data_IF_481373864997
#
_entry.id   IF_481373864997
#
_cell.length_a   1.000
_cell.length_b   1.000
_cell.length_c   1.000
_cell.angle_alpha   90.00
_cell.angle_beta   90.00
_cell.angle_gamma   90.00
#
_symmetry.space_group_name_H-M   'P 1'
#
loop_
_entity.id
_entity.type
_entity.pdbx_description
1 polymer ?
#
# COMPACT_ATOMS: atom_id res chain seq x y z
N UNK A 1 30.93 -4.06 -3.79
CA UNK A 1 30.66 -3.28 -5.14
C UNK A 1 29.04 -2.98 -4.97
N UNK A 2 28.68 -3.82 -4.94
CA UNK A 2 26.65 -3.84 -5.34
C UNK A 2 26.00 -3.50 -3.89
N UNK A 3 26.33 -3.59 -2.79
CA UNK A 3 25.84 -2.92 -1.34
C UNK A 3 25.92 -1.85 -1.26
N UNK A 4 27.51 -1.13 -1.87
CA UNK A 4 27.65 0.12 -1.64
C UNK A 4 26.67 1.14 -2.56
N UNK A 5 26.40 0.63 -3.92
CA UNK A 5 25.51 1.28 -4.75
C UNK A 5 24.15 1.75 -4.28
N UNK A 6 23.72 0.31 -3.17
CA UNK A 6 22.09 1.07 -2.88
C UNK A 6 22.11 1.94 -1.54
N UNK A 7 23.81 2.71 -1.43
CA UNK A 7 22.92 3.66 -0.40
C UNK A 7 23.20 5.28 -0.93
N UNK A 8 23.38 5.69 -2.38
CA UNK A 8 23.34 6.56 -2.82
C UNK A 8 21.63 6.88 -3.01
N UNK A 9 20.89 6.89 -2.18
CA UNK A 9 19.84 7.03 -2.04
C UNK A 9 19.50 8.96 -2.80
N UNK A 10 18.38 9.26 -3.35
CA UNK A 10 17.80 10.21 -4.39
C UNK A 10 17.71 11.20 -3.02
N UNK A 11 17.86 11.61 -2.31
CA UNK A 11 17.20 12.39 -0.97
C UNK A 11 16.71 13.47 -1.47
N UNK A 12 15.47 13.64 -1.74
CA UNK A 12 14.81 14.91 -2.07
C UNK A 12 13.97 15.50 -1.27
N UNK A 13 14.13 16.73 -0.78
CA UNK A 13 12.70 17.54 0.28
C UNK A 13 11.08 17.46 -0.64
N UNK A 14 10.65 17.87 0.20
CA UNK A 14 9.06 17.89 0.35
C UNK A 14 8.98 18.05 -1.31
N UNK A 15 9.24 19.38 -1.63
CA UNK A 15 9.01 19.64 -3.47
C UNK A 15 9.68 19.04 -4.92
N UNK A 16 10.51 18.02 -4.16
CA UNK A 16 11.34 17.31 -4.87
C UNK A 16 12.55 17.76 -5.48
N UNK A 17 12.69 18.86 -4.85
CA UNK A 17 14.25 19.30 -5.33
C UNK A 17 15.16 18.45 -4.68
N UNK A 18 16.51 17.80 -5.49
CA UNK A 18 17.57 16.75 -4.91
C UNK A 18 18.21 18.07 -3.54
N UNK A 19 18.82 17.44 -2.50
CA UNK A 19 19.44 18.06 -1.61
C UNK A 19 20.77 18.08 -1.20
N UNK A 20 21.17 17.34 -2.27
CA UNK A 20 22.86 17.67 -2.81
C UNK A 20 22.94 17.43 -4.18
N UNK A 21 24.39 17.82 -4.88
CA UNK A 21 24.15 18.62 -6.37
C UNK A 21 24.29 16.99 -7.33
N UNK A 22 24.81 16.24 -6.34
CA UNK A 22 25.52 14.79 -7.64
C UNK A 22 24.58 14.15 -6.78
N UNK A 23 23.29 13.58 -7.01
CA UNK A 23 22.68 12.61 -6.51
C UNK A 23 22.07 11.55 -7.78
N UNK A 24 21.64 10.91 -7.84
CA UNK A 24 20.87 9.60 -8.87
C UNK A 24 19.55 10.73 -9.05
N UNK A 25 19.21 10.65 -10.46
CA UNK A 25 17.60 10.94 -10.54
C UNK A 25 16.36 10.08 -9.98
N UNK A 26 15.36 10.66 -9.64
CA UNK A 26 14.47 9.60 -8.62
C UNK A 26 13.83 8.94 -9.56
N UNK A 27 13.24 8.22 -8.75
CA UNK A 27 11.83 7.85 -9.58
C UNK A 27 11.48 7.94 -10.22
N UNK A 28 10.75 7.75 -11.65
CA UNK A 28 9.65 8.47 -12.33
C UNK A 28 8.38 8.94 -11.36
N UNK A 29 7.98 8.32 -10.29
CA UNK A 29 7.03 8.06 -9.45
C UNK A 29 7.29 8.68 -7.82
N UNK A 30 8.42 9.52 -7.48
CA UNK A 30 8.50 10.28 -6.56
C UNK A 30 7.37 11.62 -6.10
N UNK A 31 6.60 11.72 -6.89
CA UNK A 31 5.32 12.56 -6.97
C UNK A 31 4.42 12.21 -5.76
N UNK A 32 4.05 10.91 -6.79
CA UNK A 32 3.58 9.59 -5.47
C UNK A 32 3.97 9.45 -3.77
N UNK A 33 5.32 9.16 -3.69
CA UNK A 33 5.71 9.11 -2.72
C UNK A 33 5.66 10.16 -1.76
N UNK A 34 5.72 11.54 -1.94
CA UNK A 34 6.43 12.59 -1.34
C UNK A 34 4.84 13.36 -1.27
N UNK A 35 3.54 13.57 -1.98
CA UNK A 35 2.20 13.43 -1.67
C UNK A 35 1.60 12.90 -0.91
N UNK A 36 1.81 11.55 -0.90
CA UNK A 36 1.32 10.89 0.25
C UNK A 36 1.98 11.09 2.01
N UNK A 37 3.30 10.91 1.88
CA UNK A 37 3.94 11.11 3.21
C UNK A 37 3.59 12.70 3.35
N UNK A 38 2.97 13.99 2.51
CA UNK A 38 2.68 14.80 3.18
C UNK A 38 1.18 14.82 3.32
N UNK A 39 0.29 13.72 3.09
CA UNK A 39 -1.14 13.65 2.90
C UNK A 39 -1.23 12.92 4.21
N UNK A 40 -0.26 12.10 4.82
CA UNK A 40 -0.45 10.86 5.81
C UNK A 40 0.95 11.11 6.97
N UNK A 41 0.48 12.09 7.26
CA UNK A 41 1.73 12.41 8.76
C UNK A 41 1.94 11.42 9.48
N UNK A 42 1.07 10.40 10.05
CA UNK A 42 1.32 9.03 10.49
C UNK A 42 2.07 8.09 9.81
N UNK A 43 2.27 8.05 8.71
CA UNK A 43 2.91 7.32 7.96
C UNK A 43 4.30 7.94 7.47
N UNK A 44 5.63 7.03 7.86
CA UNK A 44 7.14 6.90 8.20
C UNK A 44 7.39 6.38 6.99
N UNK A 45 6.66 5.35 6.21
CA UNK A 45 7.17 4.64 4.88
C UNK A 45 6.34 4.64 4.08
N UNK A 46 6.41 4.80 2.50
CA UNK A 46 5.44 4.53 1.47
C UNK A 46 6.18 3.39 0.62
N UNK A 47 5.53 2.40 0.15
CA UNK A 47 6.30 1.19 -0.23
C UNK A 47 5.48 1.21 -1.67
N UNK A 48 6.02 0.93 -2.74
CA UNK A 48 5.36 1.44 -4.15
C UNK A 48 5.80 0.01 -4.99
N UNK A 49 4.92 -1.05 -5.30
CA UNK A 49 5.56 -2.53 -6.27
C UNK A 49 4.54 -2.82 -7.20
N UNK A 50 4.65 -3.70 -7.88
CA UNK A 50 4.00 -4.17 -9.04
C UNK A 50 3.99 -6.22 -8.86
N UNK A 51 3.48 -6.29 -7.79
CA UNK A 51 3.48 -8.20 -7.43
C UNK A 51 2.50 -8.40 -7.97
N UNK A 52 2.20 -10.10 -8.90
CA UNK A 52 1.68 -10.68 -10.11
C UNK A 52 0.12 -10.71 -9.21
N UNK A 53 -0.43 -11.03 -8.16
CA UNK A 53 -1.87 -10.97 -8.07
C UNK A 53 -2.57 -9.99 -7.31
N UNK A 54 -1.87 -8.72 -7.01
CA UNK A 54 -2.58 -7.39 -7.19
C UNK A 54 -2.55 -7.13 -7.60
N UNK A 55 -1.66 -6.77 -8.97
CA UNK A 55 -1.50 -6.11 -10.25
C UNK A 55 -2.61 -7.03 -11.09
N UNK A 56 -2.56 -8.48 -11.13
CA UNK A 56 -3.33 -9.26 -12.16
C UNK A 56 -5.01 -8.30 -11.70
N UNK A 57 -5.64 -8.30 -10.30
CA UNK A 57 -6.61 -7.53 -10.06
C UNK A 57 -6.84 -5.95 -10.41
N UNK A 58 -5.85 -5.30 -10.29
CA UNK A 58 -5.52 -4.25 -10.27
C UNK A 58 -5.58 -3.68 -12.38
N UNK A 59 -5.26 -4.76 -12.99
CA UNK A 59 -5.70 -4.66 -14.38
C UNK A 59 -7.45 -4.87 -14.51
N UNK A 60 -7.75 -5.07 -13.97
CA UNK A 60 -9.41 -5.35 -13.99
C UNK A 60 -9.99 -4.45 -13.34
N UNK A 61 -9.29 -3.23 -12.95
CA UNK A 61 -9.78 -1.90 -12.12
C UNK A 61 -9.90 -2.59 -10.87
N UNK A 62 -10.17 -3.76 -10.13
CA UNK A 62 -11.05 -4.67 -9.33
C UNK A 62 -10.07 -4.65 -7.97
N UNK A 63 -11.08 -3.62 -6.81
CA UNK A 63 -10.45 -3.64 -5.68
C UNK A 63 -10.14 -5.23 -5.10
N UNK A 64 -10.14 -5.50 -3.38
CA UNK A 64 -10.01 -6.32 -3.01
C UNK A 64 -11.43 -5.95 -1.73
N UNK A 65 -12.87 -6.59 -1.60
CA UNK A 65 -13.86 -6.36 -1.19
C UNK A 65 -13.32 -7.50 0.38
N UNK A 66 -14.36 -6.93 0.97
CA UNK A 66 -14.05 -7.70 2.81
C UNK A 66 -14.52 -9.19 2.68
N UNK A 67 -13.65 -10.14 1.67
CA UNK A 67 -14.00 -11.41 1.45
C UNK A 67 -13.26 -12.14 2.81
N UNK A 68 -12.39 -11.68 3.14
CA UNK A 68 -11.68 -12.63 4.38
C UNK A 68 -10.82 -11.04 5.51
N UNK A 69 -11.33 -11.78 6.60
CA UNK A 69 -10.88 -10.81 8.13
C UNK A 69 -9.93 -10.04 7.73
N UNK A 70 -8.48 -10.83 7.08
CA UNK A 70 -7.60 -9.68 6.66
C UNK A 70 -6.85 -8.56 5.72
N UNK A 71 -8.12 -8.77 5.59
CA UNK A 71 -8.62 -7.14 4.66
C UNK A 71 -8.21 -6.05 5.56
N UNK A 72 -8.96 -6.27 6.51
CA UNK A 72 -8.58 -4.98 7.58
C UNK A 72 -7.15 -4.76 7.98
N UNK A 73 -6.54 -5.49 8.01
CA UNK A 73 -4.88 -5.02 7.52
C UNK A 73 -4.62 -3.67 6.37
N UNK A 74 -5.30 -3.54 5.91
CA UNK A 74 -5.32 -1.89 4.84
C UNK A 74 -5.75 -0.87 5.70
N UNK A 75 -6.15 -1.40 6.74
CA UNK A 75 -7.00 -0.41 7.66
C UNK A 75 -8.18 0.05 7.33
N UNK A 76 -9.20 -0.89 6.26
CA UNK A 76 -10.69 -0.71 6.29
C UNK A 76 -11.24 -1.91 5.69
N UNK A 77 -12.41 -2.05 5.42
CA UNK A 77 -13.31 -2.96 5.06
C UNK A 77 -12.97 -3.84 3.64
N UNK A 78 -12.06 -2.62 3.24
CA UNK A 78 -12.30 -3.24 1.26
C UNK A 78 -10.16 -2.52 1.49
N UNK A 79 -9.82 -2.90 -0.13
CA UNK A 79 -8.70 -2.27 -0.42
C UNK A 79 -9.08 -2.15 -1.75
N UNK A 80 -8.71 -0.41 -1.78
CA UNK A 80 -9.27 0.00 -2.87
C UNK A 80 -8.54 -0.12 -4.34
N UNK A 81 -9.20 0.25 -5.29
CA UNK A 81 -8.37 0.55 -6.63
C UNK A 81 -8.23 1.55 -7.44
N UNK A 82 -7.43 2.41 -7.09
CA UNK A 82 -7.42 3.99 -7.42
C UNK A 82 -7.24 3.81 -9.47
N UNK A 83 -8.62 4.82 -9.42
CA UNK A 83 -8.03 4.86 -10.86
C UNK A 83 -7.27 5.10 -11.43
N UNK A 84 -7.08 4.67 -13.23
CA UNK A 84 -5.98 4.98 -13.72
C UNK A 84 -5.25 6.13 -14.17
N UNK A 85 -4.37 6.51 -14.19
CA UNK A 85 -3.76 7.17 -14.83
C UNK A 85 -2.25 7.45 -15.18
N UNK A 86 -1.51 8.18 -16.03
CA UNK A 86 0.01 7.51 -16.59
C UNK A 86 0.40 7.76 -15.28
N UNK A 87 1.68 6.96 -15.12
CA UNK A 87 2.84 6.78 -14.34
C UNK A 87 3.53 8.01 -14.04
N UNK A 88 3.80 8.47 -12.96
CA UNK A 88 4.59 9.56 -12.87
C UNK A 88 3.70 11.27 -12.45
N UNK A 89 2.57 11.47 -12.92
CA UNK A 89 1.84 12.19 -13.10
C UNK A 89 1.31 13.00 -11.58
N UNK A 90 0.95 13.91 -11.59
CA UNK A 90 0.07 14.51 -10.62
C UNK A 90 -1.51 13.62 -10.80
N UNK A 91 -1.73 13.53 -11.51
CA UNK A 91 -3.46 12.63 -11.60
C UNK A 91 -3.09 11.65 -10.89
N UNK A 92 -1.81 10.55 -11.19
CA UNK A 92 -1.83 9.51 -10.46
C UNK A 92 -1.80 9.54 -9.23
N UNK A 93 -0.75 10.52 -9.01
CA UNK A 93 -1.04 10.70 -7.24
C UNK A 93 -2.19 11.25 -6.56
N UNK A 94 -2.70 12.10 -6.92
CA UNK A 94 -3.99 12.62 -6.17
C UNK A 94 -5.11 11.63 -6.44
N UNK A 95 -5.23 10.31 -6.82
CA UNK A 95 -5.83 9.10 -7.12
C UNK A 95 -5.65 8.18 -6.11
N UNK A 96 -4.13 7.91 -5.92
CA UNK A 96 -3.81 7.52 -4.59
C UNK A 96 -3.82 7.88 -3.08
N UNK A 97 -3.66 9.46 -3.26
CA UNK A 97 -3.97 9.80 -1.95
C UNK A 97 -5.17 9.76 -1.44
N UNK A 98 -6.42 10.03 -2.44
CA UNK A 98 -7.91 9.67 -2.87
C UNK A 98 -8.36 8.14 -2.01
N UNK A 99 -7.43 6.92 -2.92
CA UNK A 99 -7.80 5.61 -2.39
C UNK A 99 -7.53 5.19 -0.92
N UNK A 100 -6.35 5.88 -0.75
CA UNK A 100 -5.57 5.87 0.40
C UNK A 100 -5.95 6.67 2.16
N UNK A 101 -7.17 7.32 1.41
CA UNK A 101 -7.69 7.87 2.38
C UNK A 101 -8.81 6.94 3.17
N UNK A 102 -7.71 7.08 5.20
CA UNK A 102 -8.26 6.02 6.05
C UNK A 102 -7.80 4.78 5.47
N UNK A 103 -6.86 4.35 4.56
CA UNK A 103 -6.65 3.28 4.56
C UNK A 103 -4.70 3.27 4.18
N UNK A 104 -4.17 2.04 4.75
CA UNK A 104 -2.80 1.57 4.67
C UNK A 104 -2.49 0.97 3.35
N UNK A 105 -3.29 0.53 2.61
CA UNK A 105 -3.11 0.29 0.88
C UNK A 105 -3.80 0.40 -0.17
N UNK A 106 -3.91 -0.02 -1.03
CA UNK A 106 -4.57 -0.03 -2.48
C UNK A 106 -3.82 -0.25 -3.71
N UNK A 107 -4.77 -0.89 -4.18
CA UNK A 107 -4.32 -0.86 -6.03
C UNK A 107 -4.05 -0.11 -6.89
N UNK A 108 -3.56 0.34 -7.88
CA UNK A 108 -3.76 1.05 -8.94
C UNK A 108 -3.87 0.56 -10.12
N UNK A 109 -5.27 1.18 -10.73
CA UNK A 109 -5.33 0.61 -12.13
C UNK A 109 -4.67 0.29 -13.12
N UNK A 110 -4.42 -1.05 -13.38
CA UNK A 110 -3.34 -1.45 -14.25
C UNK A 110 -2.07 -0.83 -14.40
N UNK A 111 -1.34 -0.84 -13.22
CA UNK A 111 -0.11 -0.54 -12.85
C UNK A 111 0.57 -1.41 -11.66
N UNK A 112 -0.02 -1.07 -10.49
CA UNK A 112 0.65 -2.56 -9.02
C UNK A 112 -0.31 -1.71 -8.02
N UNK A 113 0.43 -1.61 -6.53
CA UNK A 113 -0.12 -1.19 -5.40
C UNK A 113 0.86 -0.23 -4.56
N UNK A 114 0.33 0.75 -4.33
CA UNK A 114 1.05 1.29 -2.80
C UNK A 114 0.27 0.65 -1.46
N UNK A 115 1.31 0.65 -0.46
CA UNK A 115 1.24 0.23 1.23
C UNK A 115 1.88 1.34 1.81
N UNK A 116 1.39 1.59 3.00
CA UNK A 116 2.07 2.37 3.81
C UNK A 116 2.19 1.45 5.26
N UNK A 117 3.37 2.33 5.91
CA UNK A 117 4.02 1.80 7.59
C UNK A 117 4.21 2.97 8.45
N UNK A 118 5.17 2.64 9.96
CA UNK A 118 5.18 3.55 10.65
C UNK A 118 6.80 3.04 10.28
N UNK A 119 7.19 2.73 9.20
CA UNK A 119 8.62 2.06 9.32
C UNK A 119 8.27 1.23 7.86
N UNK A 120 9.85 1.09 7.19
CA UNK A 120 9.86 0.27 5.97
C UNK A 120 9.72 -1.35 6.07
N UNK A 121 9.67 -2.00 7.34
CA UNK A 121 9.15 -3.33 7.55
C UNK A 121 7.94 -3.70 7.60
N UNK A 122 6.91 -2.37 8.41
CA UNK A 122 5.50 -2.60 8.42
C UNK A 122 4.90 -2.21 6.92
N UNK A 123 5.42 -1.56 6.28
CA UNK A 123 4.85 -1.01 5.22
C UNK A 123 5.14 -2.26 4.13
N UNK A 124 6.23 -3.37 4.18
CA UNK A 124 6.38 -4.73 3.33
C UNK A 124 5.41 -5.29 4.02
N UNK A 125 5.34 -5.49 5.36
CA UNK A 125 4.36 -6.71 6.07
C UNK A 125 3.39 -6.51 5.12
N UNK A 126 2.40 -5.08 5.56
CA UNK A 126 1.19 -5.11 4.28
C UNK A 126 1.40 -5.02 3.05
N UNK A 127 2.32 -4.68 2.11
CA UNK A 127 2.48 -5.21 1.23
C UNK A 127 2.52 -6.65 0.89
N UNK A 128 3.05 -7.94 1.64
CA UNK A 128 3.24 -9.40 1.22
C UNK A 128 1.77 -9.74 1.87
N UNK A 129 0.72 -8.99 2.51
CA UNK A 129 -0.66 -9.08 3.12
C UNK A 129 -1.13 -9.24 1.74
N UNK A 130 -1.25 -7.74 1.45
CA UNK A 130 -2.31 -7.44 0.66
C UNK A 130 -1.83 -8.64 -0.95
N UNK A 131 -1.02 -8.96 -1.03
CA UNK A 131 -0.29 -9.65 -1.92
C UNK A 131 -1.01 -11.01 -1.97
N UNK A 132 -1.19 -11.60 -0.77
CA UNK A 132 -1.58 -13.29 -0.08
C UNK A 132 -3.11 -13.17 -0.47
N UNK A 133 -4.15 -11.80 0.22
CA UNK A 133 -5.03 -11.77 -0.08
C UNK A 133 -5.47 -11.37 -1.92
N UNK A 134 -4.97 -10.84 -2.41
CA UNK A 134 -5.22 -11.09 -3.71
C UNK A 134 -5.16 -12.22 -4.25
N UNK A 135 -3.83 -12.74 -4.27
CA UNK A 135 -3.66 -14.21 -4.48
C UNK A 135 -5.38 -15.64 -4.01
N UNK A 136 -5.61 -14.89 -2.75
CA UNK A 136 -6.62 -16.20 -2.37
C UNK A 136 -7.96 -14.93 -2.80
N UNK A 137 -8.19 -13.98 -2.99
CA UNK A 137 -9.40 -13.69 -3.45
C UNK A 137 -9.67 -14.13 -5.12
N UNK A 138 -8.54 -14.18 -6.40
CA UNK A 138 -8.78 -14.55 -7.12
C UNK A 138 -9.02 -16.13 -7.69
N UNK A 139 -8.58 -16.65 -6.20
CA UNK A 139 -8.47 -18.07 -6.53
C UNK A 139 -10.03 -18.66 -6.14
N UNK A 140 -10.33 -17.46 -5.13
CA UNK A 140 -11.80 -17.89 -4.43
C UNK A 140 -12.84 -17.74 -5.47
N UNK A 141 -12.19 -16.14 -6.50
CA UNK A 141 -13.50 -16.21 -7.56
C UNK A 141 -13.62 -17.35 -8.44
N UNK A 142 -12.89 -18.45 -8.89
CA UNK A 142 -13.09 -19.68 -9.74
C UNK A 142 -13.97 -20.24 -9.36
N UNK A 143 -14.25 -19.86 -7.98
CA UNK A 143 -15.66 -21.12 -7.52
C UNK A 143 -16.85 -19.87 -7.65
N UNK A 144 -16.59 -18.31 -7.77
CA UNK A 144 -17.40 -17.63 -7.50
C UNK A 144 -17.38 -16.92 -7.32
N UNK A 145 -18.18 -15.29 -6.77
CA UNK A 145 -18.37 -14.00 -6.00
C UNK A 145 -18.22 -14.89 -4.58
N UNK A 146 -17.07 -14.61 -3.84
CA UNK A 146 -17.27 -14.86 -2.26
C UNK A 146 -18.33 -14.17 -1.42
N UNK A 147 -18.79 -14.81 -0.68
CA UNK A 147 -19.55 -14.18 0.10
C UNK A 147 -18.60 -13.26 1.16
N UNK A 148 -19.47 -11.98 1.51
CA UNK A 148 -18.81 -10.79 2.28
C UNK A 148 -19.00 -10.45 3.49
N UNK A 149 -17.76 -10.38 4.24
CA UNK A 149 -17.98 -10.13 5.76
C UNK A 149 -18.65 -9.23 5.61
N UNK A 150 -20.20 -9.25 6.87
CA UNK A 150 -20.73 -7.47 6.96
C UNK A 150 -20.12 -6.36 7.64
N UNK A 151 -20.29 -5.74 7.60
CA UNK A 151 -19.63 -4.30 8.03
C UNK A 151 -19.37 -4.73 10.21
N UNK A 152 -20.75 -4.89 10.33
CA UNK A 152 -20.82 -5.62 11.66
C UNK A 152 -19.27 -6.50 12.01
N UNK A 153 -18.92 -7.36 11.32
CA UNK A 153 -18.37 -8.46 11.20
C UNK A 153 -16.73 -7.84 11.19
N UNK A 154 -16.32 -7.07 10.47
CA UNK A 154 -15.75 -6.15 10.40
C UNK A 154 -15.06 -5.35 10.87
N UNK A 155 -16.02 -4.30 11.85
CA UNK A 155 -16.11 -3.99 13.27
C UNK A 155 -15.66 -4.77 14.60
N UNK A 156 -16.08 -6.16 14.21
CA UNK A 156 -15.72 -6.69 15.20
C UNK A 156 -14.21 -7.22 15.15
N UNK A 157 -13.52 -7.17 13.43
CA UNK A 157 -12.08 -7.77 13.17
C UNK A 157 -11.31 -6.24 13.82
N UNK A 158 -11.60 -5.43 13.65
CA UNK A 158 -11.13 -4.50 13.95
C UNK A 158 -10.64 -3.98 15.51
N UNK A 159 -11.68 -3.94 15.81
CA UNK A 159 -11.70 -3.84 17.32
C UNK A 159 -10.46 -5.33 18.20
N UNK A 160 -10.51 -6.43 17.86
CA UNK A 160 -9.65 -7.40 18.24
C UNK A 160 -8.27 -6.88 17.35
N UNK A 161 -8.30 -6.56 15.94
CA UNK A 161 -6.91 -5.73 15.70
C UNK A 161 -6.11 -4.96 17.01
N UNK A 162 -7.04 -4.02 17.07
CA UNK A 162 -6.84 -2.64 17.92
C UNK A 162 -6.38 -3.41 19.56
N UNK A 163 -6.76 -4.72 20.12
CA UNK A 163 -6.64 -5.14 21.44
C UNK A 163 -5.66 -5.76 21.18
N UNK A 164 -5.03 -6.90 20.13
CA UNK A 164 -3.87 -7.64 19.87
C UNK A 164 -2.62 -6.99 19.56
N UNK A 165 -2.40 -5.82 19.01
CA UNK A 165 -1.42 -4.81 18.28
C UNK A 165 -0.85 -5.49 17.30
N UNK A 166 -2.20 -5.90 16.80
CA UNK A 166 -1.80 -6.41 15.39
C UNK A 166 -0.71 -5.69 14.62
N UNK A 167 0.27 -6.52 14.13
CA UNK A 167 1.69 -5.85 13.27
C UNK A 167 1.88 -4.57 14.01
N UNK A 168 2.37 -4.55 15.25
CA UNK A 168 3.48 -3.65 15.88
C UNK A 168 4.62 -4.76 16.55
N UNK A 169 5.49 -4.00 16.17
CA UNK A 169 6.58 -5.14 16.94
C UNK A 169 6.89 -5.10 18.42
N UNK A 170 6.76 -6.02 19.19
CA UNK A 170 7.32 -6.10 20.57
C UNK A 170 7.91 -5.68 21.22
N UNK A 171 7.77 -4.83 21.61
CA UNK A 171 8.50 -3.70 22.58
C UNK A 171 9.06 -4.69 23.85
N UNK A 172 9.24 -6.28 23.48
CA UNK A 172 9.81 -6.76 24.91
C UNK A 172 11.37 -7.16 24.87
N UNK A 173 12.21 -6.55 24.61
CA UNK A 173 13.64 -6.75 24.50
C UNK A 173 14.10 -5.32 24.90
N UNK A 174 14.55 -4.95 25.76
CA UNK A 174 15.54 -4.72 26.58
C UNK A 174 16.46 -4.55 27.28
#
# INVERSE_FOLDING_TARGET
HLLRRQRQMCIRDRSGQPLKEKQRRPSSEWRLHADVLSCRPEAMAVLHCHPIHATALACHDRGIPAFHYMVAVAGGDEIRCAPYATFGTKALSDNVVNALAQRNACLLARHGMVTLGKDLESALRVAVEVETLARMYLQALQLGEPPLLSTQQMQAVHAQFRGLHYGQADQSSS
#
